data_IF_505085946322
#
_entry.id   IF_505085946322
#
_cell.length_a   1.000
_cell.length_b   1.000
_cell.length_c   1.000
_cell.angle_alpha   90.00
_cell.angle_beta   90.00
_cell.angle_gamma   90.00
#
_symmetry.space_group_name_H-M   'P 1'
#
loop_
_entity.id
_entity.type
_entity.pdbx_description
1 polymer ?
#
# COMPACT_ATOMS: atom_id res chain seq x y z
N UNK A 1 -27.49 49.36 -9.92
CA UNK A 1 -26.80 50.05 -8.86
C UNK A 1 -26.31 48.97 -8.06
N UNK A 2 -24.74 49.19 -7.88
CA UNK A 2 -23.66 48.85 -6.33
C UNK A 2 -23.51 47.10 -6.66
N UNK A 3 -22.11 46.69 -6.36
CA UNK A 3 -21.09 47.12 -6.68
C UNK A 3 -20.35 45.77 -7.25
N UNK A 4 -19.34 45.99 -8.05
CA UNK A 4 -18.21 45.06 -8.14
C UNK A 4 -17.02 45.27 -7.26
N UNK A 5 -16.71 44.70 -6.44
CA UNK A 5 -15.48 44.23 -5.93
C UNK A 5 -14.71 43.14 -6.44
N UNK A 6 -13.66 43.44 -7.24
CA UNK A 6 -12.55 42.52 -8.10
C UNK A 6 -11.12 42.48 -6.66
N UNK A 7 -11.23 41.39 -5.85
CA UNK A 7 -9.83 40.96 -5.47
C UNK A 7 -8.83 40.57 -6.29
N UNK A 8 -7.86 40.88 -6.56
CA UNK A 8 -6.81 40.32 -7.55
C UNK A 8 -5.98 39.95 -6.56
N UNK A 9 -5.91 38.54 -6.51
CA UNK A 9 -4.51 38.24 -5.88
C UNK A 9 -3.89 37.52 -6.83
N UNK A 10 -3.04 37.95 -6.06
CA UNK A 10 -1.19 37.41 -6.75
C UNK A 10 -1.02 36.12 -6.29
N UNK A 11 -0.63 35.42 -7.74
CA UNK A 11 0.00 34.15 -7.51
C UNK A 11 1.67 34.27 -6.95
N UNK A 12 1.84 33.82 -5.58
CA UNK A 12 3.55 33.30 -5.06
C UNK A 12 3.79 33.84 -4.20
N UNK A 13 2.92 33.99 -3.12
CA UNK A 13 2.95 34.37 -1.82
C UNK A 13 2.48 33.54 -0.40
N UNK A 14 3.14 32.19 -0.50
CA UNK A 14 3.45 31.53 0.90
C UNK A 14 3.73 31.84 1.53
N UNK A 15 2.71 32.64 2.80
CA UNK A 15 3.75 33.20 4.37
C UNK A 15 3.29 31.84 4.88
N UNK A 16 4.95 31.45 4.70
CA UNK A 16 5.40 30.49 5.93
C UNK A 16 5.99 31.22 7.56
N UNK A 17 4.35 31.23 8.34
CA UNK A 17 4.80 31.56 9.86
C UNK A 17 5.93 30.89 10.62
N UNK A 18 7.13 31.05 10.34
CA UNK A 18 8.48 30.25 10.96
C UNK A 18 8.11 30.13 12.54
N UNK A 19 8.20 28.68 12.90
CA UNK A 19 8.50 28.48 14.14
C UNK A 19 10.19 28.14 14.36
N UNK A 20 10.71 28.73 14.28
CA UNK A 20 12.40 28.49 14.58
C UNK A 20 12.02 27.48 15.99
N UNK A 21 12.50 26.39 15.35
CA UNK A 21 13.27 25.24 16.22
C UNK A 21 14.82 25.71 16.58
N UNK A 22 15.28 26.08 17.38
CA UNK A 22 17.03 26.20 17.14
C UNK A 22 17.59 24.68 17.74
N UNK A 23 17.55 23.82 16.90
CA UNK A 23 18.65 22.55 17.38
C UNK A 23 20.00 22.84 16.84
N UNK A 24 20.41 23.42 18.00
CA UNK A 24 22.02 23.26 17.87
C UNK A 24 22.30 21.95 17.94
N UNK A 25 22.72 21.62 16.43
CA UNK A 25 23.67 20.61 16.51
C UNK A 25 24.80 21.04 16.94
N UNK A 26 25.14 20.10 18.12
CA UNK A 26 26.91 20.45 18.91
C UNK A 26 27.25 18.92 17.74
N UNK A 27 28.14 19.42 16.60
CA UNK A 27 29.45 18.64 16.26
C UNK A 27 30.33 18.31 16.95
N UNK A 28 30.13 17.05 18.11
CA UNK A 28 31.30 16.41 18.59
C UNK A 28 32.05 15.55 17.59
N UNK A 29 33.08 16.47 17.38
CA UNK A 29 34.35 15.81 16.33
C UNK A 29 34.97 14.49 17.49
N UNK A 30 34.31 13.63 17.05
CA UNK A 30 35.32 12.21 17.22
C UNK A 30 36.14 11.86 16.12
N UNK A 31 37.13 12.06 17.30
CA UNK A 31 38.58 11.57 16.90
C UNK A 31 38.66 10.22 16.06
N UNK A 32 38.68 9.49 15.09
CA UNK A 32 38.58 8.41 14.33
C UNK A 32 39.55 7.36 15.03
N UNK A 33 39.83 6.58 16.07
CA UNK A 33 40.85 5.87 16.14
C UNK A 33 40.74 4.89 15.35
N UNK A 34 42.09 4.71 14.81
CA UNK A 34 42.16 3.71 13.61
C UNK A 34 42.12 2.51 14.51
N UNK A 35 41.51 1.38 14.22
CA UNK A 35 41.39 -0.47 14.19
C UNK A 35 42.56 -0.42 14.15
N UNK A 36 43.43 -1.56 15.13
CA UNK A 36 44.04 -2.06 15.37
C UNK A 36 43.64 -3.27 14.70
N UNK A 37 44.49 -3.71 13.67
CA UNK A 37 44.48 -5.03 12.92
C UNK A 37 44.39 -6.41 13.67
N UNK A 38 43.26 -6.96 14.01
CA UNK A 38 43.57 -8.30 14.70
C UNK A 38 43.88 -9.13 14.02
N UNK A 39 45.40 -9.83 13.69
CA UNK A 39 45.62 -11.06 13.52
C UNK A 39 44.93 -12.00 14.28
N UNK A 40 44.73 -13.22 13.45
CA UNK A 40 44.96 -14.43 14.34
C UNK A 40 43.65 -14.91 14.85
N UNK A 41 42.70 -15.90 14.35
CA UNK A 41 42.60 -16.87 15.24
C UNK A 41 41.18 -17.85 14.90
N UNK A 42 41.54 -18.46 13.77
CA UNK A 42 40.03 -19.54 13.09
C UNK A 42 39.99 -20.69 14.47
N UNK A 43 38.72 -20.84 14.77
CA UNK A 43 38.25 -22.12 15.30
C UNK A 43 38.01 -23.26 14.27
N UNK A 44 38.76 -23.93 14.44
CA UNK A 44 38.39 -25.06 13.33
C UNK A 44 37.54 -25.73 14.69
N UNK A 45 36.06 -25.53 14.84
CA UNK A 45 34.48 -27.13 15.00
C UNK A 45 34.47 -27.46 13.65
N UNK A 46 34.26 -28.83 13.27
CA UNK A 46 33.62 -29.45 12.88
C UNK A 46 33.23 -30.52 13.44
N UNK A 47 31.90 -31.15 12.74
CA UNK A 47 30.56 -31.25 12.95
C UNK A 47 30.22 -32.21 14.80
N UNK A 48 29.15 -32.51 14.63
CA UNK A 48 28.49 -33.23 15.16
C UNK A 48 26.84 -33.35 15.98
N UNK A 49 25.63 -33.83 16.35
CA UNK A 49 24.54 -33.78 16.46
C UNK A 49 23.56 -33.34 15.14
N UNK A 50 22.77 -34.49 14.74
CA UNK A 50 22.26 -35.52 15.05
C UNK A 50 21.02 -35.67 16.29
N UNK A 51 20.23 -36.00 15.69
CA UNK A 51 18.71 -36.21 16.58
C UNK A 51 18.09 -35.01 16.74
N UNK A 52 17.23 -35.52 16.56
CA UNK A 52 15.98 -35.44 16.80
C UNK A 52 14.37 -35.33 16.06
N UNK A 53 13.89 -36.63 15.74
CA UNK A 53 12.77 -36.81 14.84
C UNK A 53 11.64 -36.95 16.22
N UNK A 54 10.69 -35.40 15.94
CA UNK A 54 8.98 -35.75 16.56
C UNK A 54 8.65 -35.03 15.85
N UNK A 55 7.50 -35.07 15.24
CA UNK A 55 6.07 -36.19 15.53
C UNK A 55 5.11 -36.26 14.44
N UNK A 56 5.09 -37.13 13.58
CA UNK A 56 4.20 -37.60 12.37
C UNK A 56 2.62 -37.34 13.48
N UNK A 57 1.87 -36.29 13.64
CA UNK A 57 0.34 -36.19 14.03
C UNK A 57 -0.50 -35.99 13.18
N UNK A 58 -0.78 -37.23 12.97
CA UNK A 58 -2.08 -37.53 11.82
C UNK A 58 -2.96 -37.31 12.61
N UNK A 59 -3.34 -35.58 12.56
CA UNK A 59 -4.65 -35.22 13.03
C UNK A 59 -5.85 -35.55 11.62
N UNK A 60 -6.91 -36.67 11.57
CA UNK A 60 -7.25 -36.76 10.33
C UNK A 60 -8.81 -36.80 10.87
N UNK A 61 -9.05 -34.89 10.47
CA UNK A 61 -10.08 -34.20 11.47
C UNK A 61 -11.40 -34.15 10.25
N UNK A 62 -12.18 -35.85 9.70
CA UNK A 62 -13.03 -35.73 8.91
C UNK A 62 -14.16 -34.91 9.49
N UNK A 63 -14.31 -33.65 9.24
CA UNK A 63 -15.62 -33.15 9.71
C UNK A 63 -16.82 -33.08 8.48
N UNK A 64 -17.68 -33.90 9.26
CA UNK A 64 -19.11 -34.00 8.27
C UNK A 64 -19.26 -32.78 7.72
N UNK A 65 -19.20 -33.01 6.17
CA UNK A 65 -20.13 -32.64 5.67
C UNK A 65 -21.80 -32.78 5.27
N UNK A 66 -21.81 -31.15 6.55
CA UNK A 66 -23.17 -31.01 6.51
C UNK A 66 -23.70 -30.45 5.28
N UNK A 67 -24.09 -31.23 4.57
CA UNK A 67 -25.14 -31.46 3.06
C UNK A 67 -26.22 -29.91 3.74
N UNK A 68 -25.82 -28.58 3.18
CA UNK A 68 -26.77 -27.71 2.77
C UNK A 68 -27.60 -28.00 1.57
N UNK A 69 -28.44 -28.92 2.02
CA UNK A 69 -29.65 -28.99 1.10
C UNK A 69 -29.71 -27.33 -0.06
N UNK A 70 -29.24 -27.44 -0.82
CA UNK A 70 -28.84 -26.36 -2.04
C UNK A 70 -30.74 -26.24 -2.06
N UNK A 71 -31.13 -25.18 -1.72
CA UNK A 71 -32.78 -24.91 -2.68
C UNK A 71 -33.03 -25.52 -4.04
N UNK A 72 -33.79 -26.31 -4.27
CA UNK A 72 -34.08 -26.72 -5.56
C UNK A 72 -34.27 -26.08 -6.65
N UNK A 73 -33.53 -25.38 -8.05
CA UNK A 73 -34.09 -24.82 -8.83
C UNK A 73 -35.89 -24.29 -9.20
N UNK A 74 -36.36 -25.29 -8.78
CA UNK A 74 -37.75 -25.51 -9.59
C UNK A 74 -38.68 -24.47 -8.58
N UNK A 75 -38.81 -23.71 -7.36
CA UNK A 75 -39.79 -22.72 -7.33
C UNK A 75 -39.35 -21.38 -7.64
N UNK A 76 -38.54 -21.09 -8.64
CA UNK A 76 -38.13 -19.90 -8.52
C UNK A 76 -38.22 -19.23 -10.08
N UNK A 77 -39.31 -20.12 -11.07
CA UNK A 77 -39.58 -19.31 -12.06
C UNK A 77 -41.37 -19.02 -11.89
N UNK A 78 -42.22 -19.20 -10.50
CA UNK A 78 -43.28 -18.92 -10.43
C UNK A 78 -43.36 -17.22 -9.99
N UNK A 79 -41.87 -16.69 -9.53
CA UNK A 79 -42.46 -15.17 -8.98
C UNK A 79 -41.63 -14.03 -10.10
N UNK A 80 -41.14 -14.68 -11.14
CA UNK A 80 -40.89 -13.57 -11.89
C UNK A 80 -41.42 -13.36 -12.44
N UNK A 81 -43.34 -13.47 -13.04
CA UNK A 81 -43.87 -12.80 -13.73
C UNK A 81 -44.40 -11.58 -13.18
N UNK A 82 -45.01 -10.82 -12.08
CA UNK A 82 -45.50 -10.56 -11.21
C UNK A 82 -44.50 -8.76 -11.12
N UNK A 83 -43.41 -8.95 -11.49
CA UNK A 83 -42.61 -7.60 -10.80
C UNK A 83 -42.20 -7.12 -12.27
N UNK A 84 -42.91 -7.49 -13.47
CA UNK A 84 -42.82 -6.73 -15.07
C UNK A 84 -43.99 -5.72 -15.35
N UNK A 85 -44.52 -5.12 -14.82
CA UNK A 85 -46.01 -4.01 -15.32
C UNK A 85 -45.78 -2.68 -14.53
N UNK A 86 -45.18 -2.49 -13.65
CA UNK A 86 -45.07 -1.20 -12.80
C UNK A 86 -44.30 -0.13 -12.78
N UNK A 87 -43.30 -0.20 -13.62
CA UNK A 87 -42.09 1.41 -13.71
C UNK A 87 -41.78 1.75 -15.09
N UNK A 88 -42.62 1.71 -15.73
CA UNK A 88 -42.62 2.44 -17.38
C UNK A 88 -43.08 3.83 -17.37
N UNK A 89 -42.79 4.64 -16.32
CA UNK A 89 -42.45 6.28 -16.28
C UNK A 89 -41.82 7.01 -15.40
N UNK A 90 -40.85 6.93 -16.11
CA UNK A 90 -39.71 7.93 -15.55
C UNK A 90 -38.42 8.03 -16.49
N UNK A 91 -38.62 8.96 -18.24
CA UNK A 91 -37.99 9.29 -19.12
C UNK A 91 -37.17 10.35 -18.36
N UNK A 92 -35.83 10.32 -18.01
CA UNK A 92 -35.20 11.19 -17.88
C UNK A 92 -33.82 11.37 -17.62
N UNK A 93 -32.77 11.39 -18.91
CA UNK A 93 -31.76 11.03 -18.71
C UNK A 93 -31.00 12.74 -19.31
N UNK A 94 -30.36 12.81 -18.67
CA UNK A 94 -28.75 13.46 -18.98
C UNK A 94 -28.20 13.33 -17.63
N UNK A 95 -26.97 12.28 -18.12
CA UNK A 95 -25.40 13.14 -18.62
C UNK A 95 -24.87 13.97 -18.46
N UNK A 96 -24.75 14.26 -16.91
CA UNK A 96 -23.17 15.05 -16.29
C UNK A 96 -22.97 14.89 -14.82
N UNK A 97 -22.13 13.63 -15.02
CA UNK A 97 -20.66 13.76 -13.88
C UNK A 97 -19.71 13.79 -14.84
N UNK A 98 -19.34 14.26 -15.79
CA UNK A 98 -18.25 14.79 -16.18
C UNK A 98 -17.36 16.04 -15.69
N UNK A 99 -17.88 16.15 -14.39
CA UNK A 99 -16.78 16.97 -13.01
C UNK A 99 -16.62 16.12 -12.63
N UNK A 100 -14.96 15.83 -12.40
CA UNK A 100 -14.37 16.12 -11.82
C UNK A 100 -12.89 15.90 -13.53
N UNK A 101 -12.94 17.25 -14.03
CA UNK A 101 -11.94 17.81 -14.96
C UNK A 101 -11.21 18.28 -13.62
N UNK A 102 -9.79 18.03 -13.80
CA UNK A 102 -8.27 18.70 -13.14
C UNK A 102 -8.71 19.11 -11.81
N UNK A 103 -8.46 17.68 -11.11
CA UNK A 103 -7.30 17.63 -10.59
C UNK A 103 -5.79 17.87 -11.00
N UNK A 104 -5.62 18.86 -11.34
CA UNK A 104 -4.22 19.38 -12.03
C UNK A 104 -3.28 18.60 -10.68
N UNK A 105 -3.01 17.50 -10.65
CA UNK A 105 -2.09 16.97 -9.87
C UNK A 105 -0.57 17.10 -9.74
N UNK A 106 -0.50 17.98 -8.92
CA UNK A 106 0.84 18.84 -9.26
C UNK A 106 2.28 17.55 -9.25
N UNK A 107 2.87 17.73 -10.64
CA UNK A 107 3.66 17.02 -11.04
C UNK A 107 4.66 16.72 -9.76
N UNK A 108 5.01 17.92 -8.81
CA UNK A 108 5.91 17.82 -7.38
C UNK A 108 5.54 16.64 -6.34
N UNK A 109 6.53 15.76 -6.40
CA UNK A 109 6.72 14.50 -5.25
C UNK A 109 5.42 14.93 -4.08
N UNK A 110 4.01 13.70 -4.05
CA UNK A 110 3.27 14.41 -3.03
C UNK A 110 3.69 14.21 -2.01
N UNK A 111 3.92 14.78 -1.19
CA UNK A 111 4.44 15.06 0.16
C UNK A 111 3.13 14.60 1.24
N UNK A 112 3.08 13.60 1.73
CA UNK A 112 1.61 13.11 2.75
C UNK A 112 1.73 12.83 4.28
N UNK A 113 0.87 12.67 4.74
CA UNK A 113 1.46 11.63 6.02
C UNK A 113 0.69 10.54 5.71
N UNK A 114 1.30 8.92 5.67
CA UNK A 114 1.10 8.00 5.56
C UNK A 114 0.53 7.16 6.66
N UNK A 115 -0.43 6.83 7.23
CA UNK A 115 -0.37 5.78 8.19
C UNK A 115 -1.10 4.51 7.62
N UNK A 116 -0.56 3.46 8.67
CA UNK A 116 -1.32 2.23 8.35
C UNK A 116 -1.40 1.37 10.14
N UNK A 117 -2.46 0.72 10.43
CA UNK A 117 -2.20 -0.18 11.71
C UNK A 117 -1.84 -1.75 11.55
N UNK A 118 -1.14 -1.90 12.11
CA UNK A 118 -0.76 -3.44 12.05
C UNK A 118 -1.64 -4.06 12.27
N UNK A 119 -1.36 -5.43 11.35
CA UNK A 119 -2.46 -6.60 10.69
C UNK A 119 -3.09 -6.30 9.39
N UNK A 120 -3.44 -4.85 9.45
CA UNK A 120 -3.56 -4.00 7.44
C UNK A 120 -3.02 -5.13 6.66
N UNK A 121 -3.93 -5.38 5.74
CA UNK A 121 -3.66 -5.88 4.06
C UNK A 121 -2.87 -4.77 3.15
N UNK A 122 -1.76 -5.20 2.98
CA UNK A 122 -0.54 -4.28 2.27
C UNK A 122 -1.14 -4.11 0.95
N UNK A 123 -1.84 -4.98 -0.24
CA UNK A 123 -2.44 -4.32 -0.99
C UNK A 123 -3.62 -3.32 -0.81
N UNK A 124 -4.39 -3.23 0.16
CA UNK A 124 -4.97 -2.42 0.19
C UNK A 124 -5.04 -1.19 0.61
N UNK A 125 -3.48 -1.19 1.50
CA UNK A 125 -2.78 0.24 1.99
C UNK A 125 -2.30 0.94 0.79
N UNK A 126 -1.68 0.10 0.71
CA UNK A 126 -0.90 0.97 -0.64
C UNK A 126 -1.74 0.94 -1.88
N UNK A 127 -2.85 0.50 -1.92
CA UNK A 127 -4.05 1.19 -3.29
C UNK A 127 -4.24 2.26 -2.51
N UNK A 128 -5.14 2.49 -0.88
CA UNK A 128 -5.04 3.88 -0.38
C UNK A 128 -4.16 4.78 -0.46
N UNK A 129 -2.99 4.34 -0.27
CA UNK A 129 -1.94 5.14 -0.37
C UNK A 129 -1.58 5.95 -1.88
N UNK A 130 -2.09 4.81 -2.67
CA UNK A 130 -1.64 5.47 -4.15
C UNK A 130 -2.47 6.00 -4.72
N UNK A 131 -4.20 6.10 -4.49
CA UNK A 131 -5.02 6.87 -4.94
C UNK A 131 -4.87 8.29 -4.50
N UNK A 132 -4.24 8.26 -2.76
CA UNK A 132 -4.18 9.94 -2.28
C UNK A 132 -2.57 10.47 -3.11
N UNK A 133 -1.68 9.31 -2.93
CA UNK A 133 -0.46 9.80 -4.10
C UNK A 133 -0.52 9.99 -5.65
N UNK A 134 -1.52 9.97 -6.15
CA UNK A 134 -2.05 10.37 -7.86
C UNK A 134 -1.17 8.94 -8.68
N UNK A 135 -0.95 7.75 -7.64
CA UNK A 135 -0.24 7.03 -8.73
C UNK A 135 -1.37 6.12 -8.84
N UNK A 136 -1.55 4.81 -9.57
CA UNK A 136 -1.64 4.10 -9.99
C UNK A 136 -1.55 2.57 -9.69
N UNK A 137 -1.78 1.48 -8.69
CA UNK A 137 -1.62 0.40 -8.32
C UNK A 137 -1.77 -0.71 -8.87
N UNK A 138 -0.77 -1.64 -9.54
CA UNK A 138 -0.99 -2.50 -10.19
C UNK A 138 -0.49 -4.15 -8.88
N UNK A 139 -0.75 -4.40 -8.82
CA UNK A 139 -1.06 -5.72 -7.68
C UNK A 139 -0.51 -7.62 -8.36
N UNK A 140 1.06 -7.47 -8.52
CA UNK A 140 0.77 -8.68 -9.54
C UNK A 140 1.49 -9.71 -8.80
N UNK A 141 0.42 -10.42 -7.93
CA UNK A 141 0.34 -11.41 -7.26
C UNK A 141 -1.15 -11.72 -6.63
N UNK A 142 -1.33 -13.28 -6.15
CA UNK A 142 -2.18 -13.81 -5.44
C UNK A 142 -1.95 -13.86 -4.39
N UNK A 143 -0.60 -13.59 -3.64
CA UNK A 143 -0.28 -13.68 -2.10
C UNK A 143 -0.87 -12.21 -1.33
N UNK A 144 -1.06 -12.48 -0.28
CA UNK A 144 -1.46 -11.66 0.91
C UNK A 144 -0.85 -11.28 1.54
N UNK A 145 0.11 -10.20 1.73
CA UNK A 145 0.59 -9.74 3.15
C UNK A 145 0.24 -9.23 3.91
N UNK A 146 0.24 -8.61 5.11
CA UNK A 146 0.18 -8.17 6.61
C UNK A 146 0.70 -7.33 7.01
N UNK A 147 0.71 -6.33 7.36
CA UNK A 147 1.39 -5.31 7.86
C UNK A 147 1.99 -5.88 9.35
N UNK A 148 3.00 -5.91 9.56
CA UNK A 148 3.84 -6.36 11.09
C UNK A 148 3.86 -5.50 12.01
N UNK A 149 4.14 -4.22 11.40
CA UNK A 149 3.99 -3.22 12.47
C UNK A 149 3.41 -1.92 12.01
N UNK A 150 2.75 -1.11 12.83
CA UNK A 150 1.88 -0.06 12.22
C UNK A 150 3.12 0.96 11.64
N UNK A 151 2.75 2.06 10.75
CA UNK A 151 3.39 2.54 9.69
C UNK A 151 3.10 4.61 10.17
N UNK A 152 3.54 5.17 10.61
CA UNK A 152 3.31 6.58 10.58
C UNK A 152 3.98 7.42 9.65
N UNK A 153 4.35 7.42 8.76
CA UNK A 153 5.43 8.18 7.90
C UNK A 153 4.43 9.32 7.63
N UNK A 154 5.56 10.76 7.69
CA UNK A 154 5.22 12.13 7.10
C UNK A 154 6.55 12.10 5.91
N UNK A 155 6.58 12.29 4.68
CA UNK A 155 7.25 12.79 3.47
C UNK A 155 6.68 12.50 2.01
N UNK A 156 7.81 11.89 1.27
CA UNK A 156 7.25 11.53 -0.03
C UNK A 156 6.71 10.09 0.18
N UNK A 157 5.60 9.30 -0.94
CA UNK A 157 5.26 8.37 -1.22
C UNK A 157 5.94 7.34 -0.93
N UNK A 158 6.85 7.65 -2.04
CA UNK A 158 8.22 6.41 -1.88
C UNK A 158 8.62 5.88 -0.85
N UNK A 159 9.14 6.73 0.31
CA UNK A 159 9.56 6.24 1.99
C UNK A 159 8.12 5.69 2.00
N UNK A 160 7.03 5.87 1.94
CA UNK A 160 6.07 5.43 2.50
C UNK A 160 5.88 3.98 2.18
N UNK A 161 6.36 3.62 0.94
CA UNK A 161 6.03 2.49 0.54
C UNK A 161 6.80 1.45 0.55
N UNK A 162 8.30 2.45 0.71
CA UNK A 162 9.89 1.16 0.73
C UNK A 162 9.53 0.79 2.39
N UNK A 163 9.31 1.79 3.24
CA UNK A 163 8.89 1.36 4.53
C UNK A 163 8.42 0.40 5.00
N UNK A 164 6.85 -0.03 4.05
CA UNK A 164 6.04 -0.84 4.20
C UNK A 164 6.56 -1.88 3.76
N UNK A 165 7.46 -2.20 2.86
CA UNK A 165 8.03 -3.42 1.99
C UNK A 165 9.24 -4.11 2.61
N UNK A 166 9.78 -3.16 3.21
CA UNK A 166 11.34 -3.20 4.39
C UNK A 166 10.91 -4.80 5.20
N UNK A 167 9.47 -4.17 6.11
CA UNK A 167 8.96 -5.42 6.91
C UNK A 167 8.82 -6.49 6.67
N UNK A 168 9.74 -7.18 5.37
CA UNK A 168 8.97 -8.62 4.67
C UNK A 168 10.99 -8.46 4.08
N UNK A 169 12.02 -7.62 3.86
CA UNK A 169 13.15 -7.53 3.95
C UNK A 169 13.85 -9.29 3.98
N UNK A 170 13.43 -9.59 4.84
CA UNK A 170 14.21 -10.74 5.60
C UNK A 170 13.33 -12.40 5.44
N UNK A 171 12.55 -11.81 4.26
CA UNK A 171 11.66 -12.85 3.59
C UNK A 171 11.66 -13.85 2.79
N UNK A 172 11.57 -15.22 2.91
CA UNK A 172 11.58 -16.25 1.59
C UNK A 172 10.99 -15.15 0.54
N UNK A 173 9.89 -15.25 1.07
CA UNK A 173 8.50 -14.55 -0.09
C UNK A 173 8.39 -12.72 0.22
N UNK A 174 9.01 -11.82 -0.46
CA UNK A 174 8.78 -10.64 -0.65
C UNK A 174 8.18 -9.51 -1.15
N UNK A 175 7.27 -9.11 -1.45
CA UNK A 175 6.92 -7.92 -2.22
C UNK A 175 8.10 -6.82 -2.47
N UNK A 176 8.20 -6.80 -3.70
CA UNK A 176 8.75 -5.57 -4.21
C UNK A 176 8.12 -4.96 -5.30
N UNK A 177 8.51 -3.44 -5.03
CA UNK A 177 7.43 -2.86 -5.71
C UNK A 177 8.59 -1.74 -6.53
N UNK A 178 8.13 -1.63 -7.56
CA UNK A 178 8.84 -0.53 -8.96
C UNK A 178 7.46 0.48 -9.29
N UNK A 179 8.22 1.98 -8.69
CA UNK A 179 7.78 3.03 -9.50
C UNK A 179 7.98 3.37 -10.78
N UNK A 180 6.85 3.39 -11.64
CA UNK A 180 6.92 3.44 -13.05
C UNK A 180 6.29 5.41 -13.11
N UNK A 181 7.53 5.86 -14.05
CA UNK A 181 6.86 7.24 -14.08
C UNK A 181 6.78 7.46 -15.72
N UNK A 182 5.82 7.66 -16.14
CA UNK A 182 5.61 7.65 -17.72
C UNK A 182 5.98 9.44 -18.22
N UNK A 183 7.13 9.62 -18.87
CA UNK A 183 7.89 10.92 -19.35
C UNK A 183 6.91 11.56 -19.63
N UNK A 184 5.65 10.97 -20.82
CA UNK A 184 5.31 11.51 -21.43
C UNK A 184 3.82 12.55 -20.71
N UNK A 185 3.01 11.47 -20.11
CA UNK A 185 1.76 11.97 -19.39
C UNK A 185 1.86 12.29 -17.62
N UNK A 186 3.37 12.10 -17.42
CA UNK A 186 3.75 12.31 -16.25
C UNK A 186 2.99 11.30 -15.15
N UNK A 187 2.23 10.20 -16.12
CA UNK A 187 1.46 8.98 -14.95
C UNK A 187 2.65 8.29 -14.15
N UNK A 188 2.08 7.77 -13.01
CA UNK A 188 2.58 7.07 -12.45
C UNK A 188 1.82 6.13 -11.40
N UNK A 189 2.87 4.70 -12.24
CA UNK A 189 2.47 3.45 -12.01
C UNK A 189 3.33 2.23 -11.16
N UNK A 190 2.61 2.23 -9.84
CA UNK A 190 3.14 1.11 -8.63
C UNK A 190 3.15 -0.16 -9.19
N UNK A 191 3.59 -0.74 -10.11
CA UNK A 191 3.76 -2.41 -9.83
C UNK A 191 4.39 -3.43 -8.45
N UNK A 192 3.75 -4.07 -8.14
CA UNK A 192 4.02 -4.76 -6.93
C UNK A 192 4.47 -6.58 -7.40
N UNK A 193 5.40 -6.96 -6.94
CA UNK A 193 5.60 -8.31 -7.51
C UNK A 193 6.21 -8.93 -6.28
N UNK A 194 6.04 -10.19 -6.21
CA UNK A 194 7.11 -11.36 -5.43
C UNK A 194 8.42 -11.41 -5.38
N UNK A 195 9.27 -10.98 -5.15
CA UNK A 195 10.65 -11.35 -5.05
C UNK A 195 10.85 -13.07 -4.95
N UNK A 196 11.41 -13.87 -5.13
CA UNK A 196 11.85 -15.18 -4.73
C UNK A 196 10.56 -16.58 -5.36
N UNK A 197 10.01 -16.11 -6.06
CA UNK A 197 9.14 -16.86 -7.02
C UNK A 197 10.36 -17.60 -8.50
N UNK A 198 10.96 -18.68 -8.00
CA UNK A 198 11.66 -19.47 -9.03
C UNK A 198 10.87 -19.87 -9.69
N UNK A 199 10.73 -19.51 -11.33
CA UNK A 199 9.88 -19.94 -12.03
C UNK A 199 10.02 -21.38 -12.78
#
# INVERSE_FOLDING_TARGET
MRYLTAIALVPGTVLILGGQGLYAAHAEERLIDPYPLSDAAAPDIAPQHEVSSQTLEKSKEKKPLKIILLPSKEDREASRAQAAREALEAVFVPETQAQALSSSVPAAGYEGSWEAPVGADLSQTLAAWSEEGGADLVWDTQERFILREPLQIKGPYENAVQAALDQYRNDALRPVARLHVDETTGERVLVVRVSGQRF
#
